data_IF_088986963450
#
_entry.id   IF_088986963450
#
_cell.length_a   1.000
_cell.length_b   1.000
_cell.length_c   1.000
_cell.angle_alpha   90.00
_cell.angle_beta   90.00
_cell.angle_gamma   90.00
#
_symmetry.space_group_name_H-M   'P 1'
#
loop_
_entity.id
_entity.type
_entity.pdbx_description
1 polymer ?
#
# COMPACT_ATOMS: atom_id res chain seq x y z
N UNK A 1 10.84 37.03 12.14
CA UNK A 1 11.04 35.71 12.18
C UNK A 1 10.56 35.51 10.54
N UNK A 2 11.06 36.07 9.46
CA UNK A 2 10.53 35.29 8.12
C UNK A 2 11.06 33.54 8.06
N UNK A 3 10.10 33.36 8.16
CA UNK A 3 10.21 31.70 7.68
C UNK A 3 10.74 31.77 6.13
N UNK A 4 11.40 31.44 5.87
CA UNK A 4 12.06 30.96 4.57
C UNK A 4 11.38 29.52 4.16
N UNK A 5 10.73 30.30 3.10
CA UNK A 5 10.14 29.14 2.55
C UNK A 5 10.95 28.09 1.33
N UNK A 6 10.91 27.03 1.95
CA UNK A 6 11.50 25.35 1.11
C UNK A 6 11.27 25.96 -0.16
N UNK A 7 12.37 25.30 -0.98
CA UNK A 7 12.10 25.18 -2.69
C UNK A 7 11.65 23.96 -3.01
N UNK A 8 11.25 23.46 -3.98
CA UNK A 8 10.03 22.47 -3.95
C UNK A 8 11.10 21.32 -3.30
N UNK A 9 12.13 21.81 -4.70
CA UNK A 9 13.37 20.13 -4.72
C UNK A 9 14.09 19.65 -3.37
N UNK A 10 14.03 20.88 -2.21
CA UNK A 10 14.83 20.58 -1.15
C UNK A 10 13.60 20.09 -0.06
N UNK A 11 12.23 20.29 -0.53
CA UNK A 11 11.00 19.53 0.29
C UNK A 11 10.96 18.52 -0.16
N UNK A 12 11.32 18.00 -1.40
CA UNK A 12 11.38 16.05 -1.65
C UNK A 12 12.34 15.79 -1.18
N UNK A 13 13.99 16.42 -1.35
CA UNK A 13 15.02 15.87 -0.88
C UNK A 13 14.42 15.00 0.67
N UNK A 14 14.22 16.51 1.41
CA UNK A 14 13.80 16.05 3.36
C UNK A 14 12.52 15.10 2.94
N UNK A 15 11.55 14.80 2.67
CA UNK A 15 10.20 13.73 2.32
C UNK A 15 10.84 12.36 2.19
N UNK A 16 11.69 12.50 0.98
CA UNK A 16 12.19 11.21 0.55
C UNK A 16 13.58 10.25 1.80
N UNK A 17 14.49 11.60 2.39
CA UNK A 17 15.08 11.17 3.38
C UNK A 17 14.45 10.72 4.04
N UNK A 18 13.09 11.51 4.97
CA UNK A 18 12.39 10.92 6.21
C UNK A 18 12.11 9.75 5.85
N UNK A 19 11.07 9.45 4.44
CA UNK A 19 10.60 8.16 4.40
C UNK A 19 11.68 6.74 4.41
N UNK A 20 12.92 7.17 3.66
CA UNK A 20 14.10 6.33 3.87
C UNK A 20 14.37 5.80 5.31
N UNK A 21 14.52 6.56 6.35
CA UNK A 21 14.37 6.60 7.56
C UNK A 21 14.01 5.01 8.05
N UNK A 22 12.60 4.56 8.24
CA UNK A 22 12.09 3.76 8.75
C UNK A 22 12.51 2.20 8.22
N UNK A 23 12.62 2.69 6.72
CA UNK A 23 13.85 1.42 6.05
C UNK A 23 14.66 1.12 6.31
N UNK A 24 16.09 2.15 6.67
CA UNK A 24 17.34 1.72 7.00
C UNK A 24 17.23 1.12 8.41
N UNK A 25 16.61 1.66 9.39
CA UNK A 25 16.38 1.12 10.64
C UNK A 25 16.06 -0.30 10.55
N UNK A 26 14.93 -0.78 9.93
CA UNK A 26 14.28 -2.18 9.87
C UNK A 26 15.72 -2.48 9.18
N UNK A 27 16.12 -2.53 8.29
CA UNK A 27 17.61 -3.40 7.57
C UNK A 27 18.92 -3.24 8.61
N UNK A 28 18.86 -2.36 9.49
CA UNK A 28 19.81 -2.17 10.19
C UNK A 28 19.68 -2.97 11.32
N UNK A 29 18.85 -3.27 12.15
CA UNK A 29 18.36 -4.00 13.34
C UNK A 29 17.88 -5.59 12.83
N UNK A 30 18.09 -6.03 11.57
CA UNK A 30 17.89 -7.36 11.00
C UNK A 30 19.74 -8.09 10.14
N UNK A 31 20.18 -7.18 10.28
CA UNK A 31 21.98 -7.37 9.98
C UNK A 31 21.93 -7.33 8.34
N UNK A 32 20.93 -6.31 7.93
CA UNK A 32 21.02 -6.05 6.74
C UNK A 32 22.24 -5.27 6.47
N UNK A 33 23.02 -5.39 5.01
CA UNK A 33 24.20 -4.72 4.83
C UNK A 33 23.71 -3.32 3.70
N UNK A 34 24.46 -2.14 3.95
CA UNK A 34 23.57 -0.76 2.88
C UNK A 34 24.20 -1.28 2.17
N UNK A 35 24.66 -2.21 1.18
CA UNK A 35 24.95 -2.86 -0.16
C UNK A 35 23.90 -3.47 -0.57
N UNK A 36 23.14 -4.37 0.21
CA UNK A 36 21.82 -4.84 -0.27
C UNK A 36 20.62 -3.72 0.11
N UNK A 37 20.45 -3.30 0.80
CA UNK A 37 19.36 -2.23 1.28
C UNK A 37 19.76 -1.47 -0.36
N UNK A 38 20.45 -0.91 -0.64
CA UNK A 38 21.11 -0.21 -1.90
C UNK A 38 20.22 -0.94 -3.55
N UNK A 39 20.57 -2.35 -3.26
CA UNK A 39 20.42 -3.11 -4.43
C UNK A 39 18.83 -3.58 -4.30
N UNK A 40 18.10 -3.49 -3.21
CA UNK A 40 16.58 -3.45 -3.17
C UNK A 40 15.87 -2.05 -3.68
N UNK A 41 16.83 -0.70 -3.32
CA UNK A 41 15.62 0.37 -3.39
C UNK A 41 16.15 1.21 -5.02
N UNK A 42 17.50 -0.03 -5.63
CA UNK A 42 17.37 0.14 -7.19
C UNK A 42 16.35 -0.90 -8.00
N UNK A 43 15.81 -1.75 -7.11
CA UNK A 43 15.12 -3.36 -7.65
C UNK A 43 13.51 -2.35 -7.97
N UNK A 44 13.10 -1.71 -6.51
CA UNK A 44 11.78 -1.51 -6.16
C UNK A 44 11.43 0.08 -7.19
N UNK A 45 12.59 1.09 -7.28
CA UNK A 45 12.04 1.98 -8.55
C UNK A 45 12.40 1.29 -10.17
N UNK A 46 12.98 0.44 -10.33
CA UNK A 46 13.08 -0.43 -11.46
C UNK A 46 11.70 -1.02 -11.55
N UNK A 47 11.13 -1.16 -11.13
CA UNK A 47 9.80 -2.14 -10.95
C UNK A 47 8.81 -1.02 -10.75
N UNK A 48 8.66 0.19 -10.14
CA UNK A 48 8.34 0.98 -10.15
C UNK A 48 8.05 1.26 -11.55
N UNK A 49 8.97 2.02 -12.58
CA UNK A 49 9.47 2.41 -13.55
C UNK A 49 8.47 1.61 -14.74
N UNK A 50 8.61 0.09 -14.98
CA UNK A 50 8.40 -0.70 -15.33
C UNK A 50 6.64 -1.32 -15.32
N UNK A 51 6.27 -1.02 -14.06
CA UNK A 51 5.09 -0.52 -14.01
C UNK A 51 4.19 0.47 -14.53
N UNK A 52 4.48 1.51 -14.62
CA UNK A 52 4.16 2.22 -15.14
C UNK A 52 4.19 2.50 -16.76
N UNK A 53 4.72 1.57 -17.16
CA UNK A 53 4.77 1.32 -18.53
C UNK A 53 5.99 0.99 -19.29
N UNK A 54 7.08 2.18 -18.61
CA UNK A 54 8.38 2.49 -19.65
C UNK A 54 9.04 1.11 -19.85
N UNK A 55 9.62 1.20 -20.98
CA UNK A 55 10.66 0.17 -21.90
C UNK A 55 11.89 -0.04 -20.87
N UNK A 56 12.29 -1.44 -21.67
CA UNK A 56 13.61 -1.54 -20.54
C UNK A 56 14.90 -0.49 -21.15
N UNK A 57 14.90 -0.11 -22.21
CA UNK A 57 15.71 1.25 -22.39
C UNK A 57 15.27 2.91 -21.55
N UNK A 58 13.95 2.62 -21.66
CA UNK A 58 13.74 4.02 -21.04
C UNK A 58 13.77 4.03 -19.28
N UNK A 59 14.04 3.08 -18.78
CA UNK A 59 14.24 2.53 -17.60
C UNK A 59 15.60 2.64 -17.08
N UNK A 60 16.63 2.02 -18.01
CA UNK A 60 17.64 2.15 -17.86
C UNK A 60 18.52 3.82 -18.25
N UNK A 61 17.52 4.78 -18.97
CA UNK A 61 17.72 6.21 -18.79
C UNK A 61 17.33 6.93 -17.37
N UNK A 62 16.25 6.64 -16.76
CA UNK A 62 16.12 7.11 -16.08
C UNK A 62 16.88 7.05 -14.24
N UNK A 63 17.10 5.65 -14.78
CA UNK A 63 18.04 4.50 -13.18
C UNK A 63 19.22 4.98 -13.41
N UNK A 64 19.68 5.52 -14.70
CA UNK A 64 21.21 5.98 -14.76
C UNK A 64 21.87 4.11 -14.90
N UNK A 65 21.88 3.14 -15.86
CA UNK A 65 22.16 2.16 -15.46
C UNK A 65 22.25 1.32 -16.52
N UNK A 66 23.22 0.55 -17.00
CA UNK A 66 23.74 -0.41 -17.58
C UNK A 66 22.42 -1.05 -18.42
N UNK A 67 22.59 -1.59 -19.74
CA UNK A 67 21.38 -2.69 -19.54
C UNK A 67 21.34 -3.86 -18.90
N UNK A 68 22.43 -4.49 -19.27
CA UNK A 68 23.30 -5.48 -18.17
C UNK A 68 22.38 -5.38 -16.84
N UNK A 69 22.70 -4.54 -16.00
CA UNK A 69 22.54 -4.06 -14.93
C UNK A 69 20.50 -4.23 -14.61
N UNK A 70 19.95 -3.70 -15.85
CA UNK A 70 18.19 -3.83 -16.02
C UNK A 70 17.96 -5.36 -16.27
N UNK A 71 18.86 -5.84 -17.09
CA UNK A 71 18.06 -7.45 -17.08
C UNK A 71 18.36 -8.32 -15.77
N UNK A 72 19.54 -8.16 -15.21
CA UNK A 72 19.72 -8.71 -13.94
C UNK A 72 18.31 -8.35 -13.20
N UNK A 73 18.37 -6.88 -12.82
CA UNK A 73 16.93 -6.47 -12.23
C UNK A 73 15.72 -6.89 -12.68
N UNK A 74 15.29 -6.96 -14.14
CA UNK A 74 14.31 -8.03 -15.00
C UNK A 74 14.28 -9.53 -13.82
N UNK A 75 15.31 -9.88 -14.09
CA UNK A 75 15.10 -11.81 -13.75
C UNK A 75 14.97 -11.39 -12.37
N UNK A 76 14.91 -10.88 -11.37
CA UNK A 76 15.02 -10.73 -10.24
C UNK A 76 13.74 -10.41 -9.92
N UNK A 77 13.09 -9.51 -10.44
CA UNK A 77 11.59 -9.07 -10.61
C UNK A 77 10.85 -10.32 -10.71
N UNK A 78 11.39 -11.64 -12.30
CA UNK A 78 10.61 -12.77 -11.86
C UNK A 78 10.55 -14.01 -11.15
N UNK A 79 11.78 -13.23 -10.08
CA UNK A 79 11.56 -14.48 -8.86
C UNK A 79 10.54 -14.75 -8.25
N UNK A 80 10.33 -15.82 -7.40
CA UNK A 80 9.29 -16.06 -6.17
C UNK A 80 9.03 -14.99 -5.39
N UNK A 81 10.28 -13.86 -5.10
CA UNK A 81 10.08 -12.74 -3.94
C UNK A 81 8.98 -11.58 -4.67
N UNK A 82 8.24 -11.22 -5.61
CA UNK A 82 7.52 -10.74 -5.74
C UNK A 82 6.14 -11.34 -6.09
N UNK A 83 6.11 -12.36 -5.80
CA UNK A 83 4.74 -13.93 -5.51
C UNK A 83 3.65 -12.83 -4.88
N UNK A 84 3.90 -12.56 -3.94
CA UNK A 84 2.85 -11.88 -2.75
C UNK A 84 2.52 -10.52 -3.46
N UNK A 85 3.05 -9.83 -4.24
CA UNK A 85 2.84 -8.57 -4.70
C UNK A 85 1.49 -9.27 -6.01
N UNK A 86 1.74 -9.72 -6.72
CA UNK A 86 1.04 -10.18 -8.00
C UNK A 86 0.10 -10.66 -7.82
N UNK A 87 0.29 -11.80 -6.64
CA UNK A 87 -1.06 -12.70 -6.06
C UNK A 87 -1.92 -11.90 -4.99
N UNK A 88 -2.10 -10.98 -4.18
CA UNK A 88 -2.61 -10.22 -3.45
C UNK A 88 -2.90 -8.61 -4.00
N UNK A 89 -1.97 -7.70 -4.47
CA UNK A 89 -2.06 -6.38 -4.49
C UNK A 89 -3.08 -6.56 -6.03
N UNK A 90 -2.98 -6.88 -6.92
CA UNK A 90 -3.84 -6.97 -7.53
C UNK A 90 -4.95 -6.74 -7.58
N UNK A 91 -5.38 -8.49 -7.05
CA UNK A 91 -6.98 -8.28 -6.36
C UNK A 91 -7.14 -7.68 -5.85
N UNK A 92 -6.54 -6.99 -4.79
CA UNK A 92 -6.96 -5.74 -3.35
C UNK A 92 -7.34 -4.87 -4.79
N UNK A 93 -6.68 -4.23 -5.51
CA UNK A 93 -6.92 -3.13 -6.06
C UNK A 93 -7.86 -3.27 -7.12
N UNK A 94 -8.09 -4.27 -7.49
CA UNK A 94 -9.73 -4.82 -8.70
C UNK A 94 -10.75 -4.75 -7.19
N UNK A 95 -10.82 -4.87 -6.07
CA UNK A 95 -11.70 -5.59 -5.70
C UNK A 95 -11.89 -4.03 -4.83
N UNK A 96 -10.91 -2.81 -4.42
CA UNK A 96 -11.17 -2.07 -4.30
C UNK A 96 -12.13 -0.83 -5.62
N UNK A 97 -11.83 -1.03 -6.86
CA UNK A 97 -12.36 -0.38 -8.20
C UNK A 97 -13.48 -1.15 -8.13
N UNK A 98 -14.39 -2.52 -7.97
CA UNK A 98 -15.03 -3.29 -7.93
C UNK A 98 -16.21 -2.60 -6.91
N UNK A 99 -15.75 -2.14 -5.38
CA UNK A 99 -16.31 -1.84 -4.47
C UNK A 99 -17.24 -0.35 -4.83
N UNK A 100 -16.29 0.68 -5.54
CA UNK A 100 -16.63 1.52 -6.06
C UNK A 100 -17.74 1.98 -7.08
N UNK A 101 -17.75 0.79 -7.94
CA UNK A 101 -18.56 0.54 -8.80
C UNK A 101 -18.59 -0.78 -9.47
N UNK A 102 -19.40 -1.24 -10.20
CA UNK A 102 -19.28 -2.07 -10.78
C UNK A 102 -18.78 -2.07 -12.28
N UNK A 103 -17.56 -2.98 -12.77
CA UNK A 103 -16.75 -2.48 -13.54
C UNK A 103 -16.75 -4.33 -14.57
N UNK A 104 -16.84 -4.18 -16.12
CA UNK A 104 -16.40 -4.78 -16.97
C UNK A 104 -15.15 -5.53 -16.99
N UNK A 105 -14.34 -6.14 -17.73
CA UNK A 105 -13.38 -6.90 -17.40
C UNK A 105 -12.24 -5.78 -18.27
N UNK A 106 -12.83 -5.08 -19.21
CA UNK A 106 -12.27 -4.75 -20.60
C UNK A 106 -12.23 -2.99 -19.74
N UNK A 107 -13.01 -2.94 -18.76
CA UNK A 107 -13.01 -1.49 -18.11
C UNK A 107 -11.84 -1.77 -17.12
N UNK A 108 -11.24 -2.45 -16.41
CA UNK A 108 -10.56 -2.70 -15.31
C UNK A 108 -9.30 -2.73 -16.39
N UNK A 109 -9.00 -3.80 -17.51
CA UNK A 109 -7.69 -3.26 -18.40
C UNK A 109 -7.45 -1.81 -18.71
N UNK A 110 -8.50 -0.95 -18.63
CA UNK A 110 -8.17 0.60 -19.14
C UNK A 110 -7.91 1.16 -18.15
N UNK A 111 -8.24 0.68 -16.87
CA UNK A 111 -7.97 1.63 -15.66
C UNK A 111 -6.65 1.07 -14.67
N UNK A 112 -5.91 -0.25 -15.22
CA UNK A 112 -4.96 -0.51 -14.52
C UNK A 112 -4.09 -0.89 -15.91
N UNK A 113 -3.04 0.41 -16.50
CA UNK A 113 -2.54 0.31 -17.45
C UNK A 113 -1.42 -0.23 -17.07
N UNK A 114 -0.44 -1.23 -17.80
CA UNK A 114 0.70 -2.05 -17.44
C UNK A 114 -0.01 -3.25 -17.03
N UNK A 115 -0.71 -3.59 -16.74
CA UNK A 115 -1.45 -5.27 -16.14
C UNK A 115 -1.65 -6.03 -17.71
N UNK A 116 -1.32 -7.06 -17.48
CA UNK A 116 -2.18 -8.07 -18.49
C UNK A 116 -3.36 -8.82 -18.26
N UNK A 117 -3.98 -8.76 -19.36
CA UNK A 117 -5.57 -9.45 -19.58
C UNK A 117 -5.68 -10.58 -18.65
N UNK A 118 -4.38 -11.19 -18.54
CA UNK A 118 -4.67 -12.75 -18.21
C UNK A 118 -4.37 -12.44 -16.48
N UNK A 119 -3.84 -11.85 -16.12
CA UNK A 119 -3.18 -11.60 -14.30
C UNK A 119 -4.43 -10.94 -13.94
N UNK A 120 -5.77 -9.99 -14.79
CA UNK A 120 -6.76 -9.14 -14.38
C UNK A 120 -7.46 -10.61 -13.99
N UNK A 121 -7.90 -11.17 -15.25
CA UNK A 121 -8.77 -12.39 -15.29
C UNK A 121 -8.09 -13.70 -13.94
N UNK A 122 -7.30 -14.02 -13.99
CA UNK A 122 -6.72 -15.00 -12.89
C UNK A 122 -7.23 -14.18 -11.45
N UNK A 123 -6.86 -12.93 -11.13
CA UNK A 123 -7.14 -11.95 -10.08
C UNK A 123 -8.43 -12.25 -9.70
N UNK A 124 -9.49 -11.98 -11.18
CA UNK A 124 -11.16 -12.22 -10.94
C UNK A 124 -11.42 -13.32 -10.15
N UNK A 125 -11.12 -14.05 -11.23
CA UNK A 125 -11.43 -15.81 -10.44
C UNK A 125 -10.96 -15.91 -9.51
N UNK A 126 -9.94 -15.87 -8.32
CA UNK A 126 -9.33 -15.84 -7.32
C UNK A 126 -10.64 -14.93 -6.30
N UNK A 127 -11.17 -13.68 -6.53
CA UNK A 127 -11.58 -13.14 -6.12
C UNK A 127 -13.33 -13.54 -5.77
N UNK A 128 -13.74 -14.09 -7.00
CA UNK A 128 -15.09 -15.03 -7.05
C UNK A 128 -14.83 -16.35 -6.61
N UNK A 129 -13.64 -16.87 -6.37
CA UNK A 129 -13.65 -18.26 -5.78
C UNK A 129 -13.47 -17.68 -3.95
N UNK A 130 -12.70 -16.76 -3.81
CA UNK A 130 -12.99 -16.26 -2.55
C UNK A 130 -14.71 -15.58 -1.55
N UNK A 131 -15.42 -15.52 -2.94
CA UNK A 131 -16.65 -15.00 -2.95
C UNK A 131 -16.87 -13.38 -1.91
N UNK A 132 -15.35 -12.97 -2.94
CA UNK A 132 -15.44 -11.53 -2.43
C UNK A 132 -16.15 -10.52 -3.44
N UNK A 133 -15.81 -10.53 -4.33
CA UNK A 133 -16.64 -9.79 -5.63
C UNK A 133 -18.13 -11.13 -6.11
N UNK A 134 -19.16 -10.42 -6.55
CA UNK A 134 -19.88 -11.22 -6.97
C UNK A 134 -19.81 -10.85 -8.81
N UNK A 135 -20.09 -11.81 -9.89
CA UNK A 135 -20.48 -11.63 -11.29
C UNK A 135 -21.72 -11.11 -11.43
N UNK A 136 -22.04 -10.53 -12.26
CA UNK A 136 -23.25 -9.53 -12.36
C UNK A 136 -23.71 -10.03 -13.91
N UNK A 137 -24.17 -10.75 -14.55
CA UNK A 137 -24.91 -11.14 -15.53
C UNK A 137 -26.02 -10.65 -16.65
N UNK A 138 -25.37 -9.74 -17.05
CA UNK A 138 -25.89 -8.30 -18.08
C UNK A 138 -25.96 -8.76 -19.44
N UNK A 139 -26.23 -7.33 -20.28
CA UNK A 139 -25.99 -7.53 -21.67
C UNK A 139 -23.89 -7.42 -21.88
N UNK A 140 -23.30 -7.07 -20.71
CA UNK A 140 -22.21 -7.40 -20.69
C UNK A 140 -21.76 -7.96 -19.16
N UNK A 141 -21.08 -8.92 -18.96
CA UNK A 141 -20.56 -9.47 -17.52
C UNK A 141 -19.67 -8.46 -17.31
N UNK A 142 -20.61 -7.47 -15.74
CA UNK A 142 -19.67 -6.88 -14.92
C UNK A 142 -19.57 -7.49 -13.41
N UNK A 143 -19.05 -7.01 -12.37
CA UNK A 143 -18.43 -7.12 -11.62
C UNK A 143 -18.57 -6.42 -10.33
N UNK A 144 -19.13 -6.89 -9.15
CA UNK A 144 -19.10 -5.82 -8.09
C UNK A 144 -18.55 -6.28 -6.99
N UNK A 145 -18.00 -5.63 -5.78
CA UNK A 145 -17.77 -6.40 -4.45
C UNK A 145 -19.21 -6.97 -3.73
N UNK A 146 -18.91 -8.16 -2.99
CA UNK A 146 -19.95 -9.19 -2.85
C UNK A 146 -20.53 -8.52 -1.36
N UNK A 147 -20.21 -7.72 -0.65
CA UNK A 147 -20.31 -6.59 0.44
C UNK A 147 -19.75 -5.38 0.29
N UNK A 148 -20.29 -3.88 0.67
CA UNK A 148 -19.77 -2.87 0.73
C UNK A 148 -19.08 -2.37 1.78
N UNK A 149 -18.29 -3.87 2.56
CA UNK A 149 -17.79 -3.76 4.07
C UNK A 149 -17.01 -4.53 4.26
N UNK A 150 -15.38 -4.29 3.30
CA UNK A 150 -14.48 -5.38 3.49
C UNK A 150 -13.65 -5.34 4.18
N UNK A 151 -13.56 -6.25 5.27
CA UNK A 151 -12.47 -6.33 6.56
C UNK A 151 -11.54 -7.64 6.51
N UNK A 152 -10.47 -6.87 5.55
CA UNK A 152 -9.11 -7.66 5.09
C UNK A 152 -8.25 -7.91 6.34
N UNK A 153 -8.67 -8.73 7.10
CA UNK A 153 -7.41 -9.51 7.94
C UNK A 153 -7.34 -11.04 7.98
N UNK A 154 -6.37 -11.21 7.02
CA UNK A 154 -6.25 -12.58 6.74
C UNK A 154 -5.22 -13.29 7.66
N UNK A 155 -5.03 -14.53 7.96
CA UNK A 155 -3.96 -15.29 8.35
C UNK A 155 -3.29 -15.94 7.28
N UNK A 156 -1.93 -15.50 7.44
CA UNK A 156 -0.40 -16.10 6.76
C UNK A 156 0.39 -14.94 6.00
N UNK A 157 1.60 -15.30 5.83
CA UNK A 157 2.38 -14.26 5.69
C UNK A 157 2.70 -13.57 4.22
N UNK A 158 1.87 -13.81 3.16
CA UNK A 158 1.82 -13.44 2.00
C UNK A 158 0.77 -12.25 2.05
N UNK A 159 -0.44 -12.58 2.74
CA UNK A 159 -1.41 -11.93 3.31
C UNK A 159 -0.98 -10.26 3.68
N UNK A 160 -0.21 -10.84 5.05
CA UNK A 160 0.87 -9.44 5.88
C UNK A 160 1.61 -8.44 5.04
N UNK A 161 2.54 -8.96 3.83
CA UNK A 161 3.54 -8.45 3.32
C UNK A 161 2.34 -7.62 2.41
N UNK A 162 1.05 -7.76 1.84
CA UNK A 162 0.22 -7.02 0.93
C UNK A 162 -0.43 -6.25 1.82
N UNK A 163 -0.95 -6.58 2.82
CA UNK A 163 -1.48 -5.73 4.07
C UNK A 163 -0.40 -4.52 4.28
N UNK A 164 0.75 -5.19 4.29
CA UNK A 164 2.09 -3.96 4.38
C UNK A 164 1.92 -2.85 3.10
N UNK A 165 1.73 -3.58 1.91
CA UNK A 165 1.70 -2.47 0.81
C UNK A 165 0.38 -1.52 0.37
N UNK A 166 -0.89 -2.18 1.18
CA UNK A 166 -1.99 -1.72 1.27
C UNK A 166 -1.13 -0.29 2.21
N UNK A 167 -1.19 -0.59 3.33
CA UNK A 167 -0.90 0.74 4.24
C UNK A 167 0.29 1.64 3.92
N UNK A 168 0.88 1.43 3.28
CA UNK A 168 2.45 2.01 2.78
C UNK A 168 1.88 2.61 1.48
N UNK A 169 0.85 2.54 0.84
CA UNK A 169 0.35 3.26 -0.23
C UNK A 169 -0.56 4.62 0.34
N UNK A 170 -1.38 3.94 0.97
CA UNK A 170 -1.96 4.77 2.07
C UNK A 170 -1.53 5.99 2.76
N UNK A 171 0.16 5.72 3.32
CA UNK A 171 0.84 6.76 3.71
C UNK A 171 1.10 7.46 3.11
N UNK A 172 1.66 7.11 1.83
CA UNK A 172 2.15 7.68 1.01
C UNK A 172 1.22 8.63 0.39
N UNK A 173 0.14 8.12 -0.08
CA UNK A 173 -0.79 9.16 -0.82
C UNK A 173 -1.38 10.34 0.57
N UNK A 174 -1.32 10.11 1.70
CA UNK A 174 -1.32 11.20 2.63
C UNK A 174 0.14 11.82 2.85
N UNK A 175 0.94 11.64 3.03
CA UNK A 175 2.23 12.25 2.46
C UNK A 175 2.20 13.36 1.44
N UNK A 176 1.83 12.83 0.32
CA UNK A 176 1.86 13.32 -1.00
C UNK A 176 0.96 14.21 -0.92
N UNK A 177 -0.52 14.02 -0.53
CA UNK A 177 -1.82 14.89 -0.29
C UNK A 177 -1.09 16.50 1.08
N UNK A 178 -0.13 16.17 1.89
CA UNK A 178 0.14 16.90 3.04
C UNK A 178 1.28 18.04 2.25
N UNK A 179 2.43 17.51 1.71
CA UNK A 179 3.57 18.21 0.92
C UNK A 179 3.25 18.43 -0.27
N UNK A 180 2.82 17.97 -1.29
CA UNK A 180 2.78 18.30 -2.90
C UNK A 180 1.53 18.44 -3.03
N UNK A 181 -0.07 17.80 -2.71
CA UNK A 181 -1.41 18.19 -3.02
C UNK A 181 -1.49 19.31 -2.61
N UNK A 182 -2.40 20.09 -3.94
CA UNK A 182 -2.28 21.51 -4.12
C UNK A 182 -4.24 21.04 -3.42
N UNK A 183 -4.26 21.10 -2.18
CA UNK A 183 -5.55 21.40 -1.40
C UNK A 183 -6.63 19.90 -0.96
N UNK A 184 -5.67 18.64 -1.46
CA UNK A 184 -6.74 18.06 -1.52
C UNK A 184 -6.79 17.40 0.11
N UNK A 185 -7.98 17.10 0.19
CA UNK A 185 -8.72 17.30 2.15
C UNK A 185 -7.74 15.70 2.55
N UNK A 186 -6.42 16.15 3.41
CA UNK A 186 -5.36 15.03 3.67
C UNK A 186 -5.53 15.19 4.94
N UNK A 187 -5.60 14.61 5.92
CA UNK A 187 -5.36 13.73 7.38
C UNK A 187 -4.96 12.83 8.18
N UNK A 188 -3.99 13.44 8.36
CA UNK A 188 -2.96 12.77 9.22
C UNK A 188 -2.61 13.12 10.82
N UNK A 189 -2.79 12.73 11.84
CA UNK A 189 -2.74 13.06 13.18
C UNK A 189 -1.88 11.88 13.67
N UNK A 190 -0.71 12.11 14.52
CA UNK A 190 -0.15 11.29 15.22
C UNK A 190 -0.08 11.84 16.47
N UNK A 191 -0.93 10.43 17.43
CA UNK A 191 -1.28 10.95 18.50
C UNK A 191 -0.85 10.10 19.54
N UNK A 192 -0.15 10.34 20.75
CA UNK A 192 0.56 9.47 21.93
C UNK A 192 -0.21 9.84 23.01
N UNK A 193 -0.44 8.38 23.81
CA UNK A 193 -1.36 8.58 25.07
C UNK A 193 -0.59 6.91 25.66
N UNK A 194 -1.32 7.65 27.33
CA UNK A 194 -0.95 6.37 27.73
C UNK A 194 -2.16 5.60 27.88
N UNK A 195 -2.06 4.01 27.64
CA UNK A 195 -3.51 3.22 27.84
C UNK A 195 -2.66 2.35 29.34
N UNK A 196 -3.67 1.87 30.02
CA UNK A 196 -3.69 -0.03 30.71
C UNK A 196 -3.12 -0.86 29.74
N UNK A 197 -2.55 -1.89 29.91
CA UNK A 197 -2.47 -3.38 28.84
C UNK A 197 -4.12 -3.93 28.70
N UNK A 198 -4.66 -3.75 29.81
CA UNK A 198 -5.99 -4.09 29.82
C UNK A 198 -6.92 -3.45 29.41
N UNK A 199 -6.72 -2.42 29.01
CA UNK A 199 -7.57 -1.16 28.63
C UNK A 199 -7.34 -1.65 26.93
N UNK A 200 -5.96 -2.09 26.02
CA UNK A 200 -6.07 -2.06 24.80
C UNK A 200 -7.00 -2.79 24.31
N UNK A 201 -8.05 -3.78 24.59
CA UNK A 201 -9.22 -4.68 24.65
C UNK A 201 -10.52 -3.57 24.01
N UNK A 202 -10.43 -1.96 24.81
CA UNK A 202 -11.19 -1.12 24.71
C UNK A 202 -10.87 -0.24 23.32
N UNK A 203 -9.62 0.14 23.20
CA UNK A 203 -9.13 0.50 22.04
C UNK A 203 -9.60 -0.26 20.57
N UNK A 204 -9.55 -1.82 20.51
CA UNK A 204 -10.34 -2.39 19.48
C UNK A 204 -11.68 -2.45 19.43
N UNK A 205 -12.75 -2.17 20.73
CA UNK A 205 -13.51 -2.04 21.00
C UNK A 205 -14.40 -0.75 20.18
N UNK A 206 -13.75 0.41 20.78
CA UNK A 206 -14.13 2.05 20.03
C UNK A 206 -13.86 1.86 18.72
N UNK A 207 -13.00 1.46 18.28
CA UNK A 207 -12.96 0.66 16.56
C UNK A 207 -13.69 0.38 15.82
N UNK A 208 -14.91 -1.03 16.81
CA UNK A 208 -15.78 -1.89 16.33
C UNK A 208 -16.79 -1.17 16.72
N UNK A 209 -17.20 -0.76 17.08
CA UNK A 209 -18.36 0.02 17.93
C UNK A 209 -18.91 1.56 17.77
N UNK A 210 -17.86 2.47 16.99
CA UNK A 210 -17.56 3.65 16.73
C UNK A 210 -17.08 4.19 15.86
N UNK A 211 -15.58 3.85 15.43
CA UNK A 211 -15.18 4.25 14.17
C UNK A 211 -15.39 3.60 12.92
N UNK A 212 -15.92 2.31 12.64
CA UNK A 212 -16.56 1.29 12.06
C UNK A 212 -17.38 1.89 11.37
N UNK A 213 -18.36 1.84 12.45
CA UNK A 213 -20.01 2.07 11.88
C UNK A 213 -19.59 3.44 11.09
N UNK A 214 -19.70 4.16 11.93
CA UNK A 214 -19.22 5.91 11.39
C UNK A 214 -18.92 5.90 9.99
N UNK A 215 -17.22 5.22 9.75
CA UNK A 215 -17.18 4.90 8.21
C UNK A 215 -17.89 4.34 7.21
N UNK A 216 -18.74 3.19 7.59
CA UNK A 216 -19.63 2.16 6.50
C UNK A 216 -20.52 2.89 6.34
N UNK A 217 -21.43 4.58 7.50
CA UNK A 217 -22.52 4.88 7.28
C UNK A 217 -22.27 6.29 6.15
N UNK A 218 -20.63 6.62 6.45
CA UNK A 218 -20.27 7.54 5.34
C UNK A 218 -20.52 6.87 4.01
N UNK A 219 -19.99 5.93 4.07
CA UNK A 219 -19.58 5.12 2.47
C UNK A 219 -21.20 5.12 1.85
N UNK A 220 -22.12 4.33 2.76
CA UNK A 220 -23.17 3.97 2.32
C UNK A 220 -24.11 5.17 1.34
N UNK A 221 -23.62 6.74 2.49
CA UNK A 221 -24.30 7.78 2.14
C UNK A 221 -23.56 8.24 0.64
N UNK A 222 -22.23 7.79 0.65
CA UNK A 222 -21.14 8.03 -0.61
C UNK A 222 -21.89 7.03 -2.35
N UNK A 223 -22.58 6.05 -1.46
CA UNK A 223 -23.03 5.13 -2.92
C UNK A 223 -23.66 5.63 -3.74
N UNK A 224 -23.15 5.54 -5.40
CA UNK A 224 -23.37 5.72 -6.60
C UNK A 224 -23.65 7.61 -7.07
N UNK A 225 -22.98 8.38 -5.74
CA UNK A 225 -22.66 9.69 -6.16
C UNK A 225 -22.04 10.68 -6.71
N UNK A 226 -21.85 11.04 -7.96
CA UNK A 226 -21.54 11.82 -8.43
C UNK A 226 -19.97 12.19 -8.04
N UNK A 227 -20.21 13.42 -6.76
CA UNK A 227 -19.33 13.66 -6.20
C UNK A 227 -18.57 12.98 -4.75
N UNK A 228 -18.86 11.48 -5.12
CA UNK A 228 -18.15 10.81 -3.89
C UNK A 228 -16.48 10.89 -4.23
N UNK A 229 -15.96 11.05 -3.15
CA UNK A 229 -14.04 10.85 -2.89
C UNK A 229 -13.86 9.75 -2.30
N UNK A 230 -13.39 8.91 -3.25
CA UNK A 230 -12.65 7.81 -2.89
C UNK A 230 -11.91 8.04 -2.20
N UNK A 231 -11.45 7.28 -0.56
CA UNK A 231 -10.85 7.61 0.19
C UNK A 231 -10.29 6.16 0.69
N UNK A 232 -8.93 6.39 0.81
CA UNK A 232 -8.27 5.16 1.59
C UNK A 232 -8.27 5.73 3.23
N UNK A 233 -8.47 4.58 4.21
CA UNK A 233 -8.19 5.02 5.50
C UNK A 233 -7.52 3.85 6.22
N UNK A 234 -6.09 4.64 7.08
CA UNK A 234 -5.49 3.25 7.60
C UNK A 234 -5.53 4.04 9.24
N UNK A 235 -5.66 3.17 10.38
CA UNK A 235 -5.47 3.49 11.46
C UNK A 235 -4.33 2.58 12.15
N UNK A 236 -4.07 2.98 12.69
CA UNK A 236 -2.41 2.25 13.44
C UNK A 236 -2.56 2.97 14.78
N UNK A 237 -1.87 1.39 15.40
CA UNK A 237 -1.35 1.92 16.69
C UNK A 237 -0.19 0.95 17.21
N UNK A 238 0.75 0.77 17.74
CA UNK A 238 1.63 0.11 17.98
C UNK A 238 2.41 0.47 19.60
N UNK A 239 3.08 -0.04 20.45
CA UNK A 239 3.75 -0.11 21.74
C UNK A 239 4.57 1.32 21.56
N UNK A 240 4.86 2.66 22.02
CA UNK A 240 5.79 3.32 22.19
C UNK A 240 7.04 2.72 22.04
N UNK A 241 8.29 2.66 21.21
CA UNK A 241 9.62 2.33 21.41
C UNK A 241 9.35 0.60 21.18
N UNK A 242 8.50 0.21 20.32
CA UNK A 242 7.99 -1.46 20.11
C UNK A 242 9.00 -1.94 19.27
N UNK A 243 10.13 -1.56 18.89
CA UNK A 243 11.45 -1.56 18.18
C UNK A 243 12.45 -1.93 18.95
N UNK A 244 12.53 -0.66 20.20
CA UNK A 244 13.83 -0.62 20.54
C UNK A 244 13.57 -1.71 21.87
N UNK A 245 12.54 -1.42 22.20
CA UNK A 245 11.96 -2.73 23.79
C UNK A 245 12.31 -4.14 23.19
N UNK A 246 12.17 -4.00 21.55
CA UNK A 246 12.38 -5.97 21.66
C UNK A 246 13.84 -6.26 21.28
N UNK A 247 14.71 -5.18 21.02
CA UNK A 247 16.27 -5.07 20.94
C UNK A 247 17.06 -5.33 22.03
N UNK A 248 16.75 -4.78 23.33
CA UNK A 248 16.76 -5.11 24.24
C UNK A 248 16.46 -6.20 25.16
N UNK A 249 15.20 -6.58 25.07
CA UNK A 249 15.17 -7.67 25.97
C UNK A 249 15.33 -8.86 25.40
N UNK A 250 15.93 -8.85 23.60
CA UNK A 250 17.18 -9.81 22.48
C UNK A 250 18.34 -9.54 23.83
N UNK A 251 18.95 -8.70 24.09
CA UNK A 251 20.23 -8.59 24.16
C UNK A 251 20.48 -8.95 25.84
N UNK A 252 19.32 -8.86 26.78
CA UNK A 252 19.04 -9.31 27.98
C UNK A 252 19.00 -11.14 27.96
N UNK A 253 18.93 -11.68 27.23
CA UNK A 253 18.54 -12.69 27.05
C UNK A 253 19.50 -13.81 26.91
N UNK A 254 20.68 -13.61 26.13
CA UNK A 254 21.97 -14.20 25.95
C UNK A 254 22.60 -14.68 27.19
N UNK A 255 22.66 -14.30 28.33
CA UNK A 255 23.55 -14.69 29.66
C UNK A 255 22.84 -16.14 30.14
#
# INVERSE_FOLDING_TARGET
>A
MTREALTSAELLERVLYSLLKPVVKLARVNGISSKALAAWVQLAYFHDLRRSGLTMAEACERLDISMRTASRLSKQLKQDFFRPEREHQLPRQIEFMLWLQPLSEARLEQALPGVERDEIRAALETLIAEKRIVEQRGRTTTYSAASSTDRLVRPGWMARIGGLNSLLSTVLNAIYGRFFGNGAPTFARNLSLRILRDDVSRLNQLYETTIWPELAALDERAEGRDDALPLSFALLWAPYEALENNLNDSADGET
#
